data_IF_087647908079
#
_entry.id   IF_087647908079
#
_cell.length_a   1.000
_cell.length_b   1.000
_cell.length_c   1.000
_cell.angle_alpha   90.00
_cell.angle_beta   90.00
_cell.angle_gamma   90.00
#
_symmetry.space_group_name_H-M   'P 1'
#
loop_
_entity.id
_entity.type
_entity.pdbx_description
1 polymer ?
#
# COMPACT_ATOMS: atom_id res chain seq x y z
N UNK A 1 -14.22 -16.97 4.87
CA UNK A 1 -14.55 -16.28 2.97
C UNK A 1 -13.85 -14.83 3.09
N UNK A 2 -13.65 -14.86 1.47
CA UNK A 2 -12.43 -13.59 1.46
C UNK A 2 -13.83 -12.09 1.31
N UNK A 3 -15.07 -12.26 1.63
CA UNK A 3 -15.77 -10.88 1.54
C UNK A 3 -15.31 -9.71 2.62
N UNK A 4 -14.26 -9.14 2.55
CA UNK A 4 -14.25 -8.03 3.27
C UNK A 4 -13.31 -6.87 3.12
N UNK A 5 -12.71 -5.65 3.64
CA UNK A 5 -11.67 -5.10 3.88
C UNK A 5 -10.52 -5.46 4.64
N UNK A 6 -9.26 -4.51 4.19
CA UNK A 6 -8.45 -4.60 5.60
C UNK A 6 -7.75 -3.29 5.12
N UNK A 7 -7.10 -2.90 6.16
CA UNK A 7 -5.41 -1.89 6.05
C UNK A 7 -4.14 -2.39 6.75
N UNK A 8 -3.50 -1.92 6.70
CA UNK A 8 -2.20 -1.86 7.28
C UNK A 8 -1.63 -0.79 7.73
N UNK A 9 -1.30 -0.49 8.79
CA UNK A 9 -1.04 0.71 9.54
C UNK A 9 0.13 0.31 10.36
N UNK A 10 1.05 1.79 9.97
CA UNK A 10 2.46 2.08 10.83
C UNK A 10 2.12 2.56 12.02
N UNK A 11 2.44 2.26 12.78
CA UNK A 11 2.53 2.44 14.57
C UNK A 11 3.98 3.18 14.59
N UNK A 12 4.05 4.63 15.20
CA UNK A 12 5.16 5.07 15.52
C UNK A 12 4.44 5.90 17.11
N UNK A 13 5.24 5.59 17.86
CA UNK A 13 5.21 5.96 19.50
C UNK A 13 3.64 5.35 20.26
N UNK A 14 3.27 4.54 19.38
CA UNK A 14 1.96 3.82 20.43
C UNK A 14 1.02 4.88 19.41
N UNK A 15 0.91 5.41 18.41
CA UNK A 15 -0.02 6.02 17.43
C UNK A 15 -0.37 5.69 15.76
N UNK A 16 -1.49 5.16 15.59
CA UNK A 16 -1.13 4.82 14.41
C UNK A 16 -0.95 6.05 13.35
N UNK A 17 -0.58 5.77 12.39
CA UNK A 17 -0.39 6.74 11.62
C UNK A 17 -1.35 7.10 10.83
N UNK A 18 -1.49 8.66 10.07
CA UNK A 18 -2.85 8.52 9.09
C UNK A 18 -3.97 7.59 9.19
N UNK A 19 -4.11 7.31 10.22
CA UNK A 19 -5.39 7.03 10.27
C UNK A 19 -6.62 7.63 10.00
N UNK A 20 -7.02 8.47 9.47
CA UNK A 20 -7.92 9.36 9.16
C UNK A 20 -8.38 8.68 7.86
N UNK A 21 -7.12 8.97 6.77
CA UNK A 21 -6.75 8.52 5.55
C UNK A 21 -7.32 6.88 5.37
N UNK A 22 -6.49 5.97 6.31
CA UNK A 22 -6.63 4.67 6.30
C UNK A 22 -7.98 3.88 6.18
N UNK A 23 -8.87 5.27 7.19
CA UNK A 23 -9.98 4.69 7.52
C UNK A 23 -10.90 5.36 6.21
N UNK A 24 -10.60 6.24 5.64
CA UNK A 24 -11.50 6.47 4.93
C UNK A 24 -11.22 5.55 3.68
N UNK A 25 -10.48 4.99 3.09
CA UNK A 25 -10.05 4.32 1.98
C UNK A 25 -10.90 2.94 2.20
N UNK A 26 -10.78 2.27 3.54
CA UNK A 26 -11.56 1.28 4.54
C UNK A 26 -12.79 1.16 4.24
N UNK A 27 -13.44 2.70 4.48
CA UNK A 27 -14.70 2.77 4.42
C UNK A 27 -15.42 2.75 2.84
N UNK A 28 -14.96 3.15 1.61
CA UNK A 28 -15.12 4.01 0.42
C UNK A 28 -15.07 1.77 -0.49
N UNK A 29 -13.86 1.07 -0.01
CA UNK A 29 -13.38 -0.12 -0.40
C UNK A 29 -14.94 -0.85 0.48
N UNK A 30 -15.26 -0.37 1.38
CA UNK A 30 -16.47 -1.16 1.92
C UNK A 30 -17.80 -1.56 1.61
N UNK A 31 -18.08 -0.25 0.99
CA UNK A 31 -19.45 0.85 0.10
C UNK A 31 -19.50 -0.18 -0.97
N UNK A 32 -17.54 -0.22 -1.79
CA UNK A 32 -17.94 -1.28 -3.01
C UNK A 32 -18.27 -2.22 -2.92
N UNK A 33 -18.22 -3.28 -2.32
CA UNK A 33 -18.19 -4.57 -1.74
C UNK A 33 -19.51 -4.66 -1.26
N UNK A 34 -20.34 -3.39 -0.66
CA UNK A 34 -21.86 -3.37 -0.51
C UNK A 34 -21.86 -3.68 1.12
N UNK A 35 -20.72 -3.54 1.53
CA UNK A 35 -20.72 -3.88 3.15
C UNK A 35 -20.74 -2.79 4.09
N UNK A 36 -21.18 -2.45 5.01
CA UNK A 36 -21.27 -1.29 5.87
C UNK A 36 -19.74 -2.18 7.08
N UNK A 37 -19.24 -0.74 7.74
CA UNK A 37 -18.18 -1.49 8.49
C UNK A 37 -18.45 -1.19 10.02
N UNK A 38 -19.86 -1.02 10.42
CA UNK A 38 -20.57 -1.13 11.78
C UNK A 38 -19.64 -0.50 12.78
N UNK A 39 -18.93 0.45 12.73
CA UNK A 39 -18.28 0.65 13.83
C UNK A 39 -17.95 2.48 13.44
N UNK A 40 -17.69 2.92 14.92
CA UNK A 40 -16.98 4.74 14.36
C UNK A 40 -15.31 4.59 14.40
N UNK A 41 -14.82 5.30 13.05
CA UNK A 41 -13.62 5.87 13.03
C UNK A 41 -13.08 6.09 14.63
N UNK A 42 -13.16 6.50 15.34
CA UNK A 42 -12.66 7.19 16.88
C UNK A 42 -12.06 5.63 17.69
N UNK A 43 -13.55 5.24 17.47
CA UNK A 43 -13.31 3.40 18.25
C UNK A 43 -12.29 2.74 17.69
N UNK A 44 -12.18 2.46 16.86
CA UNK A 44 -11.64 1.35 16.11
C UNK A 44 -10.21 2.13 16.00
N UNK A 45 -9.54 3.79 15.76
CA UNK A 45 -8.04 4.01 16.27
C UNK A 45 -7.70 3.66 17.72
N UNK A 46 -9.24 4.01 18.49
CA UNK A 46 -8.82 3.31 19.89
C UNK A 46 -8.41 2.65 20.40
N UNK A 47 -9.05 1.29 19.60
CA UNK A 47 -8.53 -0.18 19.42
C UNK A 47 -7.40 -0.50 19.22
N UNK A 48 -7.03 0.07 18.40
CA UNK A 48 -5.38 -0.06 17.76
C UNK A 48 -4.74 0.49 18.60
N UNK A 49 -4.25 1.77 19.54
CA UNK A 49 -3.48 2.13 19.78
C UNK A 49 -3.50 1.66 21.63
N UNK A 50 -4.81 0.70 21.76
CA UNK A 50 -4.54 0.38 23.14
C UNK A 50 -4.23 -1.54 22.93
N UNK A 51 -4.40 -1.96 21.90
CA UNK A 51 -3.77 -3.07 21.44
C UNK A 51 -2.52 -3.18 20.87
N UNK A 52 -2.02 -2.09 20.36
CA UNK A 52 -0.31 -1.58 20.39
C UNK A 52 0.53 -2.00 21.58
N UNK A 53 -0.23 -0.83 22.81
CA UNK A 53 0.14 -0.64 23.93
C UNK A 53 0.33 -2.18 25.00
N UNK A 54 -0.52 -3.14 24.75
CA UNK A 54 -1.12 -4.27 25.74
C UNK A 54 -0.11 -5.15 25.04
N UNK A 55 0.30 -5.12 23.74
CA UNK A 55 1.19 -6.44 23.03
C UNK A 55 2.96 -5.55 22.85
N UNK A 56 2.99 -4.18 23.18
CA UNK A 56 4.05 -4.00 23.65
C UNK A 56 4.69 -3.46 22.03
N UNK A 57 4.03 -2.87 20.78
CA UNK A 57 3.95 -2.83 20.42
C UNK A 57 4.00 -1.32 19.63
N UNK A 58 4.65 -0.15 20.85
CA UNK A 58 4.65 1.17 20.40
C UNK A 58 5.40 1.54 18.88
N UNK A 59 6.49 0.85 18.62
CA UNK A 59 7.02 0.62 17.11
C UNK A 59 6.42 -0.32 16.36
N UNK A 60 5.61 -0.49 15.80
CA UNK A 60 4.75 -1.70 14.58
C UNK A 60 4.22 -1.15 13.28
N UNK A 61 3.12 -2.39 13.18
CA UNK A 61 2.18 -2.38 12.72
C UNK A 61 1.02 -3.01 13.40
N UNK A 62 -0.47 -2.47 12.72
CA UNK A 62 -1.11 -2.86 13.37
C UNK A 62 -2.02 -3.32 11.63
N UNK A 63 -2.89 -4.33 12.09
CA UNK A 63 -3.73 -4.79 10.33
C UNK A 63 -5.02 -4.51 11.24
N UNK A 64 -5.98 -3.94 10.72
CA UNK A 64 -7.12 -4.24 11.02
C UNK A 64 -8.27 -4.36 9.80
N UNK A 65 -9.21 -5.27 9.57
CA UNK A 65 -9.85 -6.41 8.83
C UNK A 65 -11.35 -6.03 9.33
N UNK A 66 -12.11 -5.76 8.53
CA UNK A 66 -13.87 -6.18 8.49
C UNK A 66 -14.17 -6.90 7.46
N UNK A 67 -14.45 -7.95 8.03
CA UNK A 67 -15.12 -9.95 7.29
C UNK A 67 -16.65 -9.83 7.66
N UNK A 68 -17.18 -9.70 6.30
CA UNK A 68 -18.93 -9.46 6.12
C UNK A 68 -19.06 -10.67 6.98
N UNK A 69 -19.95 -10.77 7.63
CA UNK A 69 -20.66 -12.13 8.47
C UNK A 69 -21.76 -12.68 7.87
N UNK A 70 -22.73 -12.14 7.23
CA UNK A 70 -23.86 -11.75 6.80
C UNK A 70 -24.40 -11.81 4.89
N UNK A 71 -24.99 -12.42 4.30
CA UNK A 71 -25.59 -12.20 3.37
C UNK A 71 -24.64 -13.32 2.18
N UNK A 72 -24.15 -14.41 2.63
CA UNK A 72 -23.17 -15.41 1.70
C UNK A 72 -24.64 -16.27 1.17
N UNK A 73 -23.65 -17.04 0.24
CA UNK A 73 -25.16 -18.16 -0.71
C UNK A 73 -25.78 -18.84 0.43
N UNK A 74 -25.54 -18.95 1.87
CA UNK A 74 -25.61 -20.71 2.67
C UNK A 74 -25.98 -19.32 4.17
N UNK A 75 -25.59 -17.96 4.35
CA UNK A 75 -25.93 -17.15 5.44
C UNK A 75 -27.53 -16.79 6.09
N UNK A 76 -27.75 -17.66 6.41
CA UNK A 76 -29.78 -16.63 7.26
C UNK A 76 -28.99 -15.42 7.56
N UNK A 77 -29.96 -14.62 7.84
CA UNK A 77 -29.93 -12.87 8.52
C UNK A 77 -30.09 -13.52 9.64
N UNK A 78 -29.14 -13.14 10.89
CA UNK A 78 -29.44 -13.67 12.47
C UNK A 78 -29.19 -11.97 13.20
N UNK A 79 -29.04 -12.50 14.53
CA UNK A 79 -29.36 -11.19 15.34
C UNK A 79 -27.85 -10.45 15.33
N UNK A 80 -26.71 -11.18 14.90
CA UNK A 80 -25.25 -11.01 14.81
C UNK A 80 -25.08 -10.04 14.22
N UNK A 81 -23.81 -9.06 14.54
CA UNK A 81 -23.53 -7.93 13.50
C UNK A 81 -23.58 -8.43 12.28
N UNK A 82 -23.54 -7.41 11.27
CA UNK A 82 -23.53 -7.98 9.95
C UNK A 82 -21.52 -7.86 9.19
N UNK A 83 -20.78 -7.10 10.22
CA UNK A 83 -19.30 -7.21 10.14
C UNK A 83 -19.12 -7.29 11.18
N UNK A 84 -17.79 -7.77 11.35
CA UNK A 84 -16.87 -8.56 12.18
C UNK A 84 -15.15 -7.70 11.94
N UNK A 85 -14.97 -7.25 13.04
CA UNK A 85 -13.63 -6.37 13.34
C UNK A 85 -12.67 -7.32 13.73
N UNK A 86 -11.33 -7.22 13.06
CA UNK A 86 -10.54 -8.28 13.10
C UNK A 86 -9.09 -7.08 13.73
N UNK A 87 -8.28 -6.94 14.52
CA UNK A 87 -7.63 -6.09 14.65
C UNK A 87 -6.00 -7.23 15.67
N UNK A 88 -5.12 -6.67 14.14
CA UNK A 88 -3.72 -7.54 14.91
C UNK A 88 -2.64 -6.74 14.77
N UNK A 89 -1.62 -6.63 15.97
CA UNK A 89 -0.80 -6.10 15.62
C UNK A 89 0.45 -7.00 15.66
N UNK A 90 1.74 -6.54 15.00
CA UNK A 90 2.97 -6.83 14.29
C UNK A 90 4.17 -6.37 14.49
N UNK A 91 5.22 -6.86 15.00
CA UNK A 91 6.49 -6.24 14.71
C UNK A 91 6.76 -5.58 13.22
N UNK A 92 7.31 -4.74 13.06
CA UNK A 92 7.65 -4.30 11.91
C UNK A 92 9.03 -5.03 11.22
N UNK A 93 8.49 -5.52 10.05
CA UNK A 93 9.32 -5.86 9.59
C UNK A 93 10.60 -5.40 8.82
N UNK A 94 11.26 -6.08 9.02
CA UNK A 94 12.99 -5.64 8.45
C UNK A 94 12.70 -5.84 6.74
N UNK A 95 12.98 -4.54 5.99
CA UNK A 95 12.99 -4.83 4.77
C UNK A 95 14.47 -4.21 3.73
N UNK A 96 15.00 -5.26 2.86
CA UNK A 96 16.47 -4.57 2.21
C UNK A 96 16.50 -2.97 2.04
N UNK A 97 17.75 -2.90 2.62
CA UNK A 97 17.74 -1.28 1.87
C UNK A 97 17.99 -1.17 0.02
N UNK A 98 17.34 -2.03 -0.57
CA UNK A 98 17.37 -1.86 -1.96
C UNK A 98 16.86 -3.06 -2.61
N UNK A 99 15.60 -2.77 -3.17
CA UNK A 99 14.26 -3.84 -3.50
C UNK A 99 14.89 -4.28 -4.92
N UNK A 100 14.62 -6.29 -5.26
CA UNK A 100 14.72 -6.69 -6.29
C UNK A 100 13.00 -6.66 -7.08
N UNK A 101 12.86 -6.74 -8.24
CA UNK A 101 11.47 -6.73 -8.39
C UNK A 101 11.38 -7.97 -9.38
N UNK A 102 10.14 -8.26 -9.42
CA UNK A 102 9.92 -9.28 -10.49
C UNK A 102 8.92 -8.70 -11.31
N UNK A 103 9.02 -8.90 -12.77
CA UNK A 103 8.15 -8.06 -13.44
C UNK A 103 6.76 -9.14 -13.67
N UNK A 104 5.43 -8.58 -13.48
CA UNK A 104 4.18 -9.63 -14.15
C UNK A 104 3.33 -9.20 -14.97
N UNK A 105 3.58 -9.58 -15.95
CA UNK A 105 2.33 -9.00 -16.96
C UNK A 105 1.15 -9.71 -16.98
N UNK A 106 -0.23 -8.95 -16.94
CA UNK A 106 -1.55 -9.09 -17.46
C UNK A 106 -1.27 -9.60 -15.85
N UNK A 107 -1.42 -9.23 -14.74
CA UNK A 107 -1.13 -9.66 -13.29
C UNK A 107 -2.74 -9.20 -12.77
N UNK A 108 -2.88 -7.84 -13.51
CA UNK A 108 -4.50 -7.14 -12.71
C UNK A 108 -5.17 -6.75 -14.07
N UNK A 109 -6.26 -6.33 -13.54
CA UNK A 109 -7.31 -6.30 -14.48
C UNK A 109 -7.89 -4.75 -13.94
N UNK A 110 -7.74 -3.98 -14.88
CA UNK A 110 -7.81 -2.39 -14.24
C UNK A 110 -9.61 -1.95 -14.61
N UNK A 111 -9.94 -2.71 -15.30
CA UNK A 111 -11.63 -2.58 -16.07
C UNK A 111 -12.90 -3.32 -14.70
N UNK A 112 -12.28 -3.57 -14.14
CA UNK A 112 -13.20 -4.69 -13.13
C UNK A 112 -13.55 -3.43 -11.74
N UNK A 113 -15.03 -3.65 -11.61
CA UNK A 113 -15.61 -2.74 -10.43
C UNK A 113 -14.37 -2.48 -9.13
N UNK A 114 -13.68 -3.58 -8.83
CA UNK A 114 -13.22 -3.62 -7.77
C UNK A 114 -11.36 -3.54 -7.63
N UNK A 115 -11.40 -2.88 -9.04
CA UNK A 115 -9.97 -2.61 -9.07
C UNK A 115 -9.28 -1.43 -7.87
N UNK A 116 -8.35 -1.68 -7.53
CA UNK A 116 -7.59 -0.51 -6.94
C UNK A 116 -8.30 -1.00 -5.20
N UNK A 117 -9.41 -1.84 -4.52
CA UNK A 117 -9.78 -1.91 -3.42
C UNK A 117 -8.79 -2.87 -2.23
N UNK A 118 -8.82 -2.40 -1.19
CA UNK A 118 -8.18 -3.16 -0.16
C UNK A 118 -8.92 -4.49 0.11
N UNK A 119 -9.31 -5.65 -0.66
CA UNK A 119 -10.03 -6.69 -0.07
C UNK A 119 -9.15 -7.99 0.68
N UNK A 120 -9.56 -8.60 1.49
CA UNK A 120 -9.69 -9.89 2.02
C UNK A 120 -9.14 -10.91 0.86
N UNK A 121 -9.42 -10.78 -0.07
CA UNK A 121 -9.40 -12.00 -1.46
C UNK A 121 -8.07 -11.08 -1.85
N UNK A 122 -7.15 -11.81 -1.00
CA UNK A 122 -6.11 -11.07 -1.67
C UNK A 122 -4.84 -12.43 -2.02
N UNK A 123 -5.45 -13.45 -2.51
CA UNK A 123 -4.66 -14.62 -2.42
C UNK A 123 -3.66 -14.78 -4.33
N UNK A 124 -4.06 -14.21 -4.87
CA UNK A 124 -3.20 -13.97 -6.13
C UNK A 124 -2.02 -13.10 -5.68
N UNK A 125 -2.18 -12.15 -5.32
CA UNK A 125 -1.08 -11.31 -4.91
C UNK A 125 -0.11 -11.82 -3.85
N UNK A 126 -0.78 -12.58 -3.15
CA UNK A 126 0.43 -13.46 -2.16
C UNK A 126 0.98 -14.89 -2.63
N UNK A 127 0.57 -15.33 -3.82
CA UNK A 127 0.60 -15.81 -4.54
C UNK A 127 2.01 -15.79 -5.49
N UNK A 128 1.84 -14.54 -6.00
CA UNK A 128 2.61 -14.50 -6.84
C UNK A 128 4.08 -14.13 -6.05
N UNK A 129 3.59 -12.84 -4.92
CA UNK A 129 5.12 -12.51 -3.89
C UNK A 129 5.54 -13.69 -3.70
N UNK A 130 4.66 -15.11 -2.84
CA UNK A 130 5.86 -16.26 -2.38
C UNK A 130 6.52 -16.47 -3.74
N UNK A 131 6.18 -16.75 -5.16
CA UNK A 131 6.80 -17.65 -5.67
C UNK A 131 8.18 -16.14 -6.26
N UNK A 132 7.87 -15.09 -6.11
CA UNK A 132 9.26 -14.33 -6.26
C UNK A 132 10.29 -14.24 -5.13
N UNK A 133 9.19 -14.62 -3.96
CA UNK A 133 10.37 -14.80 -2.76
C UNK A 133 11.24 -16.25 -3.48
N UNK A 134 10.75 -16.67 -3.41
CA UNK A 134 11.46 -18.22 -3.65
C UNK A 134 12.46 -18.01 -4.87
N UNK A 135 12.13 -17.12 -6.06
CA UNK A 135 12.90 -16.65 -7.22
C UNK A 135 14.17 -15.80 -6.57
N UNK A 136 13.92 -15.08 -5.46
CA UNK A 136 15.02 -14.16 -4.91
C UNK A 136 14.44 -12.64 -5.26
N UNK A 137 13.46 -12.62 -5.45
CA UNK A 137 12.83 -11.26 -5.65
C UNK A 137 12.29 -10.78 -4.65
N UNK A 138 12.38 -9.52 -4.40
CA UNK A 138 11.37 -8.61 -2.93
C UNK A 138 10.01 -8.63 -2.84
N UNK A 139 9.71 -8.38 -4.06
CA UNK A 139 8.21 -8.10 -4.22
C UNK A 139 8.13 -8.26 -6.06
N UNK A 140 6.47 -8.05 -6.38
CA UNK A 140 6.10 -8.52 -7.68
C UNK A 140 6.07 -6.46 -8.44
N UNK A 141 6.48 -6.80 -9.71
CA UNK A 141 6.04 -4.96 -10.33
C UNK A 141 4.64 -5.51 -11.22
N UNK A 142 3.23 -5.55 -11.32
CA UNK A 142 2.14 -6.02 -12.11
C UNK A 142 1.85 -5.20 -12.51
N UNK A 143 1.50 -5.39 -14.37
CA UNK A 143 1.00 -5.09 -15.40
C UNK A 143 -0.56 -5.45 -15.39
N UNK A 144 -1.43 -4.16 -16.12
CA UNK A 144 -2.37 -4.25 -16.49
C UNK A 144 -2.58 -5.01 -17.91
N UNK A 145 -4.30 -5.26 -18.16
CA UNK A 145 -4.37 -5.79 -19.10
C UNK A 145 -3.73 -5.22 -20.19
N UNK A 146 -3.92 -3.86 -20.21
CA UNK A 146 -3.36 -2.91 -21.45
C UNK A 146 -2.21 -2.87 -21.82
N UNK A 147 -1.16 -3.40 -20.41
CA UNK A 147 0.60 -3.35 -20.52
C UNK A 147 1.24 -2.52 -19.81
N UNK A 148 0.48 -1.71 -19.05
CA UNK A 148 0.57 -0.32 -18.40
C UNK A 148 1.35 -0.89 -16.68
N UNK A 149 2.41 -0.51 -16.45
CA UNK A 149 2.96 -0.43 -15.20
C UNK A 149 1.64 0.04 -14.14
N UNK A 150 1.11 -0.90 -13.24
CA UNK A 150 -0.02 -0.87 -12.06
C UNK A 150 0.17 -0.24 -10.77
N UNK A 151 1.03 -1.47 -9.95
CA UNK A 151 1.96 -1.07 -8.63
C UNK A 151 2.39 -2.36 -8.55
N UNK A 152 2.91 -2.67 -6.79
CA UNK A 152 3.31 -3.74 -6.88
C UNK A 152 2.36 -4.69 -6.40
N UNK A 153 2.92 -5.62 -5.15
CA UNK A 153 1.73 -6.65 -4.98
C UNK A 153 1.61 -6.11 -3.52
N UNK A 154 2.23 -5.47 -3.15
CA UNK A 154 2.30 -4.79 -1.97
C UNK A 154 2.68 -3.77 -1.56
N UNK A 155 3.27 -2.80 -2.57
CA UNK A 155 3.34 -1.15 -2.83
C UNK A 155 3.03 -0.50 -4.05
N UNK A 156 2.90 0.75 -4.07
CA UNK A 156 2.89 1.77 -5.53
C UNK A 156 4.42 1.92 -5.50
N UNK A 157 4.61 2.16 -7.33
CA UNK A 157 6.14 2.47 -7.89
C UNK A 157 5.95 3.50 -8.03
N UNK A 158 6.90 4.02 -8.29
CA UNK A 158 7.21 5.16 -8.94
C UNK A 158 8.79 5.29 -9.67
N UNK A 159 8.72 5.75 -10.55
CA UNK A 159 9.76 6.75 -11.28
C UNK A 159 10.35 8.05 -11.67
N UNK A 160 11.90 7.95 -11.32
CA UNK A 160 12.39 8.83 -11.76
C UNK A 160 13.32 9.14 -13.09
N UNK A 161 12.20 10.60 -13.21
CA UNK A 161 13.08 10.85 -14.57
C UNK A 161 13.44 12.16 -14.82
N UNK A 162 14.80 12.74 -14.62
CA UNK A 162 15.05 14.14 -14.52
C UNK A 162 14.92 14.17 -13.14
N UNK A 163 13.80 15.62 -13.13
CA UNK A 163 13.70 15.93 -11.62
C UNK A 163 12.37 15.56 -11.54
N UNK A 164 11.52 14.54 -12.04
CA UNK A 164 9.84 14.37 -12.45
C UNK A 164 10.04 12.97 -11.46
N UNK A 165 8.92 12.72 -10.90
CA UNK A 165 8.74 11.53 -9.91
C UNK A 165 7.18 11.13 -10.52
N UNK A 166 7.05 9.97 -11.28
CA UNK A 166 6.13 9.42 -12.00
C UNK A 166 5.87 8.26 -11.12
N UNK A 167 4.23 8.51 -11.44
CA UNK A 167 3.56 7.35 -10.91
C UNK A 167 2.00 6.55 -11.64
N UNK A 168 2.22 5.43 -11.84
CA UNK A 168 0.66 4.93 -12.45
C UNK A 168 -0.79 5.95 -11.98
N UNK A 169 -1.43 6.57 -12.96
CA UNK A 169 -2.91 6.77 -12.00
C UNK A 169 -3.69 5.95 -11.48
N UNK A 170 -4.44 6.15 -10.51
CA UNK A 170 -5.52 5.38 -10.02
C UNK A 170 -6.49 3.88 -11.17
N UNK A 171 -6.68 5.18 -12.54
CA UNK A 171 -6.94 4.24 -13.64
C UNK A 171 -6.34 3.05 -14.67
N UNK A 172 -5.20 3.01 -14.07
CA UNK A 172 -4.40 2.06 -14.47
C UNK A 172 -4.54 0.59 -13.32
N UNK A 173 -5.92 0.95 -12.47
CA UNK A 173 -6.26 -0.52 -11.26
C UNK A 173 -5.25 -0.76 -9.75
N UNK A 174 -3.76 0.24 -9.76
CA UNK A 174 -3.52 0.32 -8.64
C UNK A 174 -4.58 0.86 -7.43
N UNK A 175 -3.88 0.21 -5.94
CA UNK A 175 -4.43 1.16 -5.15
C UNK A 175 -4.17 2.41 -4.73
N UNK A 176 -5.38 3.16 -4.23
CA UNK A 176 -4.74 4.57 -3.48
C UNK A 176 -4.52 4.61 -2.27
N UNK A 177 -2.71 4.10 -2.41
CA UNK A 177 -1.98 3.76 -1.28
C UNK A 177 -2.32 4.94 -0.14
N UNK A 178 -2.02 4.68 0.64
CA UNK A 178 -2.22 6.03 1.90
C UNK A 178 -0.61 6.60 1.70
N UNK A 179 0.63 5.55 1.38
CA UNK A 179 1.52 6.30 1.41
C UNK A 179 1.59 7.24 0.32
N UNK A 180 1.36 6.66 -0.82
CA UNK A 180 1.27 7.24 -2.18
C UNK A 180 0.79 9.06 -1.59
N UNK A 181 -0.68 8.91 -1.08
CA UNK A 181 -1.35 9.89 -0.82
C UNK A 181 -0.68 11.16 0.13
N UNK A 182 0.15 10.64 0.56
CA UNK A 182 1.24 11.44 1.33
C UNK A 182 2.20 11.72 0.89
N UNK A 183 3.02 11.33 -0.46
CA UNK A 183 4.10 11.44 -1.54
C UNK A 183 3.56 12.54 -2.28
N UNK A 184 2.33 12.91 -2.55
CA UNK A 184 1.60 13.79 -3.51
C UNK A 184 1.73 15.26 -2.68
N UNK A 185 1.87 15.20 -1.32
CA UNK A 185 2.17 16.28 -0.42
C UNK A 185 3.98 16.29 -0.43
N UNK A 186 4.17 15.49 -0.04
CA UNK A 186 6.07 15.58 0.10
C UNK A 186 7.03 15.28 -1.20
N UNK A 187 6.27 15.07 -2.47
CA UNK A 187 7.51 15.63 -3.43
C UNK A 187 7.14 16.74 -3.94
N UNK A 188 6.23 17.94 -3.94
CA UNK A 188 6.14 19.29 -4.03
C UNK A 188 7.21 20.04 -3.22
N UNK A 189 7.04 19.83 -1.73
CA UNK A 189 7.49 20.35 -1.02
C UNK A 189 9.30 20.16 -0.93
N UNK A 190 9.83 18.91 -1.51
CA UNK A 190 10.86 18.06 -1.58
C UNK A 190 11.45 19.09 -3.07
N UNK A 191 10.23 19.91 -3.65
CA UNK A 191 11.32 21.00 -5.07
C UNK A 191 10.98 19.98 -6.04
N UNK A 192 10.27 18.98 -5.99
CA UNK A 192 10.41 17.71 -7.36
C UNK A 192 8.76 17.83 -8.11
N UNK A 193 8.27 17.75 -9.20
CA UNK A 193 7.33 17.53 -9.83
C UNK A 193 6.69 16.12 -9.71
N UNK A 194 5.45 16.25 -9.27
CA UNK A 194 4.96 14.79 -9.23
C UNK A 194 3.67 14.79 -10.64
N UNK A 195 3.96 13.83 -11.10
CA UNK A 195 2.36 13.25 -12.55
C UNK A 195 2.07 12.10 -12.16
N UNK A 196 0.65 12.19 -12.03
CA UNK A 196 0.33 10.80 -12.68
C UNK A 196 0.01 10.58 -14.33
N UNK A 197 0.89 9.32 -14.22
CA UNK A 197 0.45 9.22 -15.97
C UNK A 197 0.50 7.50 -16.36
N UNK A 198 -0.15 7.10 -17.38
CA UNK A 198 0.47 5.86 -18.27
C UNK A 198 1.87 5.81 -18.47
N UNK A 199 2.51 4.59 -17.38
CA UNK A 199 3.53 4.11 -17.72
C UNK A 199 3.77 2.79 -18.43
N UNK A 200 4.80 2.71 -18.77
CA UNK A 200 5.29 1.43 -19.57
C UNK A 200 6.37 0.57 -19.48
N UNK A 201 6.73 -0.73 -19.46
CA UNK A 201 8.00 -1.14 -19.02
C UNK A 201 9.19 -0.80 -20.26
N UNK A 202 8.86 -0.15 -20.96
CA UNK A 202 9.79 1.51 -22.08
C UNK A 202 10.00 2.37 -21.19
N UNK A 203 9.18 2.66 -20.32
CA UNK A 203 9.66 4.04 -19.30
C UNK A 203 10.48 3.69 -18.51
N UNK A 204 10.72 2.90 -17.72
CA UNK A 204 11.72 1.95 -16.98
C UNK A 204 13.15 2.26 -17.74
N UNK A 205 13.59 2.08 -18.89
CA UNK A 205 14.83 2.28 -19.42
C UNK A 205 15.03 3.41 -19.28
N UNK A 206 14.83 4.51 -19.56
CA UNK A 206 14.84 6.35 -18.96
C UNK A 206 14.41 6.35 -17.64
N UNK A 207 14.06 5.73 -16.66
CA UNK A 207 14.26 6.13 -15.51
C UNK A 207 15.53 5.83 -14.78
N UNK A 208 15.83 7.35 -14.59
CA UNK A 208 17.41 7.49 -13.54
C UNK A 208 17.36 6.71 -12.19
N UNK A 209 16.12 6.90 -11.52
CA UNK A 209 15.56 5.98 -10.65
C UNK A 209 14.54 5.56 -10.16
N UNK A 210 14.13 4.21 -9.49
CA UNK A 210 12.84 3.53 -9.36
C UNK A 210 12.64 3.52 -7.97
N UNK A 211 11.68 3.30 -7.46
CA UNK A 211 11.10 3.39 -5.66
C UNK A 211 9.80 2.97 -5.65
N UNK A 212 9.51 2.26 -4.85
CA UNK A 212 8.28 2.06 -3.88
C UNK A 212 7.48 2.55 -2.90
N UNK A 213 6.20 2.30 -2.46
CA UNK A 213 5.80 2.93 -1.12
C UNK A 213 4.96 2.36 -0.58
N UNK A 214 5.24 1.87 0.53
CA UNK A 214 3.78 1.52 1.28
C UNK A 214 4.13 1.52 2.21
N UNK A 215 3.16 1.27 3.72
CA UNK A 215 3.15 1.82 4.78
C UNK A 215 4.25 1.06 5.78
N UNK A 216 4.48 -0.43 5.41
CA UNK A 216 5.38 -0.50 6.10
C UNK A 216 7.34 -0.41 5.77
N UNK A 217 7.09 -0.15 4.06
CA UNK A 217 8.48 0.24 3.60
C UNK A 217 8.77 2.03 3.43
N UNK A 218 7.38 2.59 3.54
CA UNK A 218 7.81 3.74 3.68
C UNK A 218 7.91 4.98 2.05
N UNK A 219 9.15 4.90 1.79
CA UNK A 219 10.05 5.42 0.56
C UNK A 219 11.15 4.28 0.79
N UNK A 220 11.26 3.34 -0.09
CA UNK A 220 12.43 2.14 -0.66
C UNK A 220 12.60 2.23 -1.94
N UNK A 221 14.09 2.10 -2.25
CA UNK A 221 14.72 2.11 -3.15
C UNK A 221 14.71 0.61 -3.96
N UNK A 222 14.29 0.88 -4.89
CA UNK A 222 14.47 -0.50 -6.00
C UNK A 222 15.71 -0.52 -6.70
N UNK A 223 16.60 -1.71 -6.70
CA UNK A 223 17.60 -1.81 -7.31
C UNK A 223 17.61 -2.34 -9.08
N UNK A 224 16.44 -3.26 -8.91
CA UNK A 224 16.46 -4.01 -10.37
C UNK A 224 14.91 -4.43 -10.26
N UNK A 225 14.64 -4.31 -11.63
CA UNK A 225 13.50 -4.98 -12.13
C UNK A 225 13.67 -6.13 -13.64
N UNK A 226 13.48 -7.51 -12.92
CA UNK A 226 13.79 -8.74 -13.16
C UNK A 226 15.81 -8.32 -13.92
N UNK A 227 16.14 -9.45 -14.54
CA UNK A 227 17.49 -8.90 -14.89
C UNK A 227 17.72 -7.95 -15.86
N UNK A 228 16.70 -7.39 -16.48
CA UNK A 228 16.32 -6.32 -17.62
C UNK A 228 17.10 -4.92 -16.96
N UNK A 229 16.27 -4.71 -16.06
CA UNK A 229 16.56 -3.16 -15.77
C UNK A 229 17.51 -2.85 -14.44
N UNK A 230 18.87 -2.27 -14.52
CA UNK A 230 19.31 -1.71 -13.16
C UNK A 230 19.06 -0.40 -12.91
N UNK A 231 19.46 0.27 -11.71
CA UNK A 231 18.85 1.47 -11.37
C UNK A 231 20.03 1.53 -10.44
N UNK A 232 20.26 3.08 -10.40
CA UNK A 232 21.38 3.63 -9.16
C UNK A 232 20.60 4.03 -8.34
N UNK A 233 20.60 2.98 -6.61
CA UNK A 233 19.97 2.67 -5.66
C UNK A 233 20.28 2.63 -4.09
N UNK A 234 20.43 3.28 -3.72
CA UNK A 234 19.03 4.18 -3.46
C UNK A 234 19.42 5.62 -4.32
N UNK A 235 19.17 6.17 -4.88
CA UNK A 235 19.08 7.43 -5.90
C UNK A 235 19.00 8.54 -5.35
N UNK A 236 19.86 9.86 -5.15
CA UNK A 236 19.44 10.79 -4.45
C UNK A 236 18.21 11.38 -4.57
N UNK A 237 17.47 11.03 -5.37
CA UNK A 237 15.81 12.19 -5.14
C UNK A 237 15.04 11.03 -4.44
N UNK A 238 15.35 9.16 -4.43
CA UNK A 238 14.70 9.12 -4.00
C UNK A 238 15.12 9.08 -1.94
N UNK A 239 16.44 9.04 -1.92
CA UNK A 239 16.70 9.55 -0.28
C UNK A 239 16.59 11.03 -0.12
N UNK A 240 16.13 11.56 -0.72
CA UNK A 240 15.76 13.02 -0.68
C UNK A 240 14.17 12.99 -0.09
N UNK A 241 13.42 12.22 -0.67
CA UNK A 241 11.91 11.88 -0.52
C UNK A 241 11.98 10.85 0.64
N UNK A 242 12.48 10.19 0.80
CA UNK A 242 12.55 9.39 2.17
C UNK A 242 12.60 10.29 3.41
N UNK A 243 14.10 11.36 3.47
CA UNK A 243 13.56 11.98 4.40
C UNK A 243 12.76 12.92 4.52
N UNK A 244 12.21 13.54 3.60
CA UNK A 244 10.99 14.44 3.79
C UNK A 244 9.64 13.86 4.26
N UNK A 245 9.94 12.64 3.84
CA UNK A 245 8.43 11.44 3.88
C UNK A 245 8.78 11.40 6.10
N UNK A 246 9.83 10.80 6.18
CA UNK A 246 10.44 10.83 7.99
C UNK A 246 10.00 12.47 8.67
N UNK A 247 10.37 13.65 7.43
CA UNK A 247 10.30 14.75 8.44
C UNK A 247 8.52 15.11 8.79
N UNK A 248 7.89 14.58 7.53
CA UNK A 248 6.03 14.77 7.13
C UNK A 248 5.48 13.78 8.23
N UNK A 249 5.94 12.54 8.12
CA UNK A 249 5.77 11.71 10.06
C UNK A 249 6.15 12.47 11.02
N UNK A 250 7.44 12.93 11.27
CA UNK A 250 7.01 13.44 12.65
C UNK A 250 6.67 14.50 12.90
N UNK A 251 6.15 15.73 11.90
CA UNK A 251 5.10 16.75 12.28
C UNK A 251 3.91 16.67 12.10
N UNK A 252 3.32 15.22 12.10
CA UNK A 252 1.85 14.81 11.81
C UNK A 252 1.74 14.14 13.37
N UNK A 253 3.02 13.56 14.36
CA UNK A 253 2.60 13.00 15.23
C UNK A 253 2.76 14.04 16.09
N UNK A 254 3.16 15.03 15.81
CA UNK A 254 3.24 16.64 16.85
C UNK A 254 1.63 17.27 16.84
N UNK A 255 1.22 17.09 15.95
CA UNK A 255 -0.05 17.67 15.85
C UNK A 255 -1.30 16.61 16.25
N UNK A 256 -0.91 15.47 16.03
CA UNK A 256 -2.30 14.43 16.71
C UNK A 256 -2.42 13.84 18.07
#
# INVERSE_FOLDING_TARGET
MGWGVFTTLRIYEGKPFAFDRHWARMTHDAERLGMSLGYEQASVCQFVSELAEANNRLEGTARVSFVKNHGGLWAEAGDSPETDLLIFTRQLVQWPAVHRLKLQQHALYSATRLAGAKMLSWVQNAGLLEKAHSEGFDDVLLLNESGHLAECTSANIFLVRENRVLTPPLASGCLPGVTRDVLREVVPHAGFELREQDLTPDDLTSASEVFISSTTREVAAVGSIDAQWRFDAPGKITMALERCFKDYVRSHLKSS
#
